data_IF_336000577001
#
_entry.id   IF_336000577001
#
_cell.length_a   1.000
_cell.length_b   1.000
_cell.length_c   1.000
_cell.angle_alpha   90.00
_cell.angle_beta   90.00
_cell.angle_gamma   90.00
#
_symmetry.space_group_name_H-M   'P 1'
#
loop_
_entity.id
_entity.type
_entity.pdbx_description
1 polymer ?
#
# COMPACT_ATOMS: atom_id res chain seq x y z
N UNK A 1 -4.00 -22.47 0.89
CA UNK A 1 -4.50 -21.03 0.97
C UNK A 1 -3.82 -20.22 2.18
N UNK A 2 -2.84 -19.20 1.25
CA UNK A 2 -2.33 -18.44 2.50
C UNK A 2 -3.04 -16.90 2.45
N UNK A 3 -3.20 -17.23 3.67
CA UNK A 3 -4.38 -16.20 4.35
C UNK A 3 -3.03 -14.40 3.81
N UNK A 4 -3.24 -13.46 3.78
CA UNK A 4 -3.05 -12.12 3.89
C UNK A 4 -3.63 -11.96 5.42
N UNK A 5 -2.38 -11.83 6.40
CA UNK A 5 -2.69 -11.26 7.56
C UNK A 5 -2.25 -9.77 7.52
N UNK A 6 -2.74 -8.80 7.29
CA UNK A 6 -2.20 -7.29 8.08
C UNK A 6 -1.46 -7.46 9.42
N UNK A 7 -0.44 -8.18 9.59
CA UNK A 7 0.49 -8.13 10.51
C UNK A 7 1.18 -6.85 10.38
N UNK A 8 2.21 -6.25 11.25
CA UNK A 8 3.13 -5.59 11.08
C UNK A 8 4.20 -6.41 10.63
N UNK A 9 4.28 -5.83 9.48
CA UNK A 9 5.47 -6.54 8.47
C UNK A 9 6.04 -5.63 7.39
N UNK A 10 7.53 -5.45 7.34
CA UNK A 10 8.75 -4.41 6.65
C UNK A 10 7.82 -5.27 5.40
N UNK A 11 7.35 -4.21 4.50
CA UNK A 11 7.31 -4.46 2.91
C UNK A 11 8.67 -3.76 3.15
N UNK A 12 9.93 -4.93 2.94
CA UNK A 12 11.27 -4.59 2.58
C UNK A 12 11.41 -4.10 1.39
N UNK A 13 12.05 -3.11 0.21
CA UNK A 13 12.42 -3.34 -0.65
C UNK A 13 13.56 -4.10 -0.77
N UNK A 14 13.48 -5.63 -1.66
CA UNK A 14 14.51 -6.79 -2.22
C UNK A 14 15.33 -5.44 -3.12
N UNK A 15 16.54 -6.10 -3.60
CA UNK A 15 17.37 -5.43 -4.01
C UNK A 15 17.56 -4.70 -5.14
N UNK A 16 18.14 -3.67 -5.93
CA UNK A 16 17.76 -2.48 -6.22
C UNK A 16 17.23 -2.90 -7.73
N UNK A 17 15.72 -2.39 -7.38
CA UNK A 17 14.55 -2.39 -8.55
C UNK A 17 14.29 -1.19 -9.38
N UNK A 18 14.30 -1.21 -10.55
CA UNK A 18 14.10 -0.30 -11.23
C UNK A 18 12.92 0.26 -10.98
N UNK A 19 12.31 1.90 -11.87
CA UNK A 19 11.17 2.26 -11.24
C UNK A 19 10.02 1.51 -11.88
N UNK A 20 10.23 1.31 -13.12
CA UNK A 20 9.38 0.08 -13.91
C UNK A 20 9.13 -1.27 -12.93
N UNK A 21 10.19 -1.81 -12.77
CA UNK A 21 9.84 -3.01 -11.42
C UNK A 21 9.51 -3.10 -10.61
N UNK A 22 9.24 -1.96 -9.89
CA UNK A 22 8.27 -1.17 -9.01
C UNK A 22 6.89 -1.04 -9.19
N UNK A 23 6.90 -0.47 -10.29
CA UNK A 23 6.12 -0.03 -11.17
C UNK A 23 4.80 -1.53 -11.43
N UNK A 24 5.42 -2.53 -11.97
CA UNK A 24 5.02 -3.75 -12.14
C UNK A 24 4.40 -4.64 -11.12
N UNK A 25 5.09 -4.21 -9.86
CA UNK A 25 4.91 -4.98 -8.27
C UNK A 25 3.38 -3.93 -7.96
N UNK A 26 3.25 -2.99 -8.36
CA UNK A 26 2.00 -2.05 -7.63
C UNK A 26 0.61 -2.80 -8.78
N UNK A 27 0.58 -2.47 -9.83
CA UNK A 27 -0.18 -3.37 -10.38
C UNK A 27 -0.52 -4.98 -10.49
N UNK A 28 0.51 -5.94 -9.68
CA UNK A 28 0.40 -6.96 -9.04
C UNK A 28 -0.60 -6.97 -7.85
N UNK A 29 0.13 -5.62 -7.11
CA UNK A 29 -0.88 -5.65 -5.95
C UNK A 29 -2.64 -5.10 -5.62
N UNK A 30 -2.82 -4.10 -7.32
CA UNK A 30 -3.60 -3.64 -7.46
C UNK A 30 -4.55 -5.56 -8.34
N UNK A 31 -4.01 -6.03 -9.08
CA UNK A 31 -4.83 -7.12 -9.19
C UNK A 31 -4.87 -8.32 -8.05
N UNK A 32 -4.37 -8.12 -7.16
CA UNK A 32 -5.12 -9.09 -6.04
C UNK A 32 -5.58 -8.75 -5.28
N UNK A 33 -5.97 -7.27 -4.77
CA UNK A 33 -6.96 -6.30 -4.36
C UNK A 33 -8.36 -7.05 -4.89
N UNK A 34 -8.18 -6.86 -6.25
CA UNK A 34 -9.21 -7.46 -7.41
C UNK A 34 -9.83 -8.45 -7.11
N UNK A 35 -8.60 -9.57 -7.22
CA UNK A 35 -9.37 -11.16 -6.98
C UNK A 35 -9.70 -11.57 -5.60
N UNK A 36 -9.03 -10.68 -4.48
CA UNK A 36 -9.64 -11.17 -2.78
C UNK A 36 -10.88 -9.58 -2.50
N UNK A 37 -11.21 -9.37 -3.43
CA UNK A 37 -12.09 -7.99 -3.16
C UNK A 37 -13.08 -8.02 -2.16
N UNK A 38 -13.84 -9.22 -2.34
CA UNK A 38 -15.12 -9.20 -1.22
C UNK A 38 -14.36 -10.07 -0.14
N UNK A 39 -13.60 -10.70 -0.07
CA UNK A 39 -12.61 -11.09 1.05
C UNK A 39 -12.68 -10.50 1.93
N UNK A 40 -11.55 -9.26 1.17
CA UNK A 40 -11.17 -8.04 1.74
C UNK A 40 -12.71 -6.85 2.83
N UNK A 41 -13.87 -6.91 1.68
CA UNK A 41 -14.49 -6.25 1.87
C UNK A 41 -15.18 -6.02 2.97
N UNK A 42 -15.79 -7.81 3.12
CA UNK A 42 -16.13 -8.78 4.72
C UNK A 42 -15.08 -8.28 6.03
N UNK A 43 -13.98 -8.44 5.64
CA UNK A 43 -13.10 -8.73 6.96
C UNK A 43 -13.14 -7.00 7.51
N UNK A 44 -13.15 -6.12 6.60
CA UNK A 44 -13.28 -4.27 6.77
C UNK A 44 -14.78 -4.21 7.65
N UNK A 45 -15.64 -4.61 7.46
CA UNK A 45 -16.91 -4.22 7.55
C UNK A 45 -16.91 -4.99 9.00
N UNK A 46 -16.66 -6.14 9.45
CA UNK A 46 -16.42 -7.78 10.70
C UNK A 46 -15.76 -6.72 11.36
N UNK A 47 -14.20 -5.75 11.29
CA UNK A 47 -13.54 -4.83 12.24
C UNK A 47 -14.16 -4.01 12.92
N UNK A 48 -14.61 -3.27 12.12
CA UNK A 48 -14.97 -1.80 12.51
C UNK A 48 -16.22 -0.80 12.00
N UNK A 49 -17.12 -2.15 11.41
CA UNK A 49 -18.35 -1.99 11.42
C UNK A 49 -19.03 -1.03 10.05
N UNK A 50 -18.13 -1.19 9.23
CA UNK A 50 -18.17 -0.29 7.69
C UNK A 50 -19.45 -0.83 7.03
N UNK A 51 -20.27 -0.34 6.59
CA UNK A 51 -21.33 -0.78 5.78
C UNK A 51 -21.22 -1.36 4.61
N UNK A 52 -20.75 -2.28 3.99
CA UNK A 52 -20.34 -3.43 3.47
C UNK A 52 -20.26 -2.75 1.82
N UNK A 53 -21.29 -1.99 1.46
CA UNK A 53 -20.95 -1.35 -0.16
C UNK A 53 -19.87 -0.14 0.09
N UNK A 54 -19.48 0.25 1.18
CA UNK A 54 -17.93 1.11 1.12
C UNK A 54 -17.52 0.55 1.54
N UNK A 55 -17.22 -0.33 1.90
CA UNK A 55 -16.29 -1.32 2.11
C UNK A 55 -15.77 -2.09 1.31
N UNK A 56 -16.69 -2.28 -0.07
CA UNK A 56 -16.52 -2.99 -1.12
C UNK A 56 -15.75 -1.42 -1.97
N UNK A 57 -16.03 -0.72 -2.20
CA UNK A 57 -15.80 0.64 -2.82
C UNK A 57 -14.13 0.94 -1.91
N UNK A 58 -13.85 1.00 -1.20
CA UNK A 58 -12.85 1.28 -0.57
C UNK A 58 -11.78 0.15 -1.16
N UNK A 59 -11.89 -1.03 -1.07
CA UNK A 59 -11.38 -2.09 -1.51
C UNK A 59 -10.65 -1.63 -3.36
N UNK A 60 -11.89 -1.24 -4.16
CA UNK A 60 -12.38 -0.73 -5.33
C UNK A 60 -10.70 0.37 -5.77
N UNK A 61 -11.34 1.42 -4.58
CA UNK A 61 -10.59 2.47 -4.78
C UNK A 61 -9.00 2.26 -4.05
N UNK A 62 -8.33 1.22 -3.25
CA UNK A 62 -7.42 1.13 -3.29
C UNK A 62 -6.64 0.35 -4.36
N UNK A 63 -7.21 -0.34 -5.06
CA UNK A 63 -6.52 -1.26 -6.47
C UNK A 63 -6.91 -0.22 -7.73
N UNK A 64 -7.51 0.66 -7.41
CA UNK A 64 -7.10 1.77 -8.84
C UNK A 64 -5.94 2.62 -8.18
N UNK A 65 -5.72 2.83 -7.29
CA UNK A 65 -4.57 3.55 -6.82
C UNK A 65 -3.41 2.90 -6.78
N UNK A 66 -3.29 1.75 -6.89
CA UNK A 66 -1.84 1.14 -7.39
C UNK A 66 -1.65 1.14 -8.82
N UNK A 67 -2.99 0.71 -9.62
CA UNK A 67 -2.65 1.53 -11.16
C UNK A 67 -2.31 2.40 -11.52
N UNK A 68 -2.52 3.33 -11.08
CA UNK A 68 -2.81 5.05 -11.18
C UNK A 68 -1.40 5.34 -11.08
N UNK A 69 -0.80 4.83 -9.81
CA UNK A 69 1.04 5.29 -9.62
C UNK A 69 1.60 4.65 -10.29
N UNK A 70 1.02 3.30 -10.70
CA UNK A 70 2.10 2.56 -11.68
C UNK A 70 1.97 2.75 -13.26
N UNK A 71 1.02 3.03 -13.42
CA UNK A 71 1.05 4.54 -14.26
C UNK A 71 1.47 5.78 -14.86
N UNK A 72 1.47 6.39 -13.48
CA UNK A 72 2.07 8.04 -13.75
C UNK A 72 2.92 8.41 -12.97
N UNK A 73 3.34 7.30 -11.83
CA UNK A 73 4.03 7.55 -10.97
C UNK A 73 5.79 7.47 -11.31
N UNK A 74 6.34 6.61 -12.20
CA UNK A 74 7.07 6.98 -13.07
C UNK A 74 7.89 8.42 -13.63
N UNK A 75 6.91 9.00 -14.46
CA UNK A 75 7.40 10.48 -14.70
C UNK A 75 7.58 11.22 -13.23
N UNK A 76 6.38 10.86 -12.34
CA UNK A 76 7.04 11.91 -11.25
C UNK A 76 8.40 12.24 -10.64
N UNK A 77 9.10 11.00 -11.03
CA UNK A 77 10.13 10.59 -10.34
C UNK A 77 11.22 10.76 -11.44
N UNK A 78 10.81 11.72 -12.58
CA UNK A 78 12.11 11.56 -13.70
C UNK A 78 12.88 12.39 -13.20
N UNK A 79 14.10 12.74 -13.65
CA UNK A 79 15.43 13.82 -13.59
C UNK A 79 15.05 15.31 -13.77
N UNK A 80 14.76 16.10 -13.22
CA UNK A 80 14.57 17.48 -13.33
C UNK A 80 15.68 18.05 -14.01
N UNK A 81 15.82 18.56 -14.99
CA UNK A 81 16.65 20.12 -15.39
C UNK A 81 16.30 21.17 -14.49
N UNK A 82 17.97 21.94 -14.36
CA UNK A 82 17.84 23.19 -13.41
C UNK A 82 18.04 24.52 -14.52
N UNK A 83 18.14 25.70 -13.87
CA UNK A 83 18.53 26.83 -14.55
C UNK A 83 20.23 26.90 -15.25
N UNK A 84 20.70 25.76 -14.68
CA UNK A 84 22.24 25.66 -14.61
C UNK A 84 22.87 25.63 -16.12
N UNK A 85 23.47 26.59 -16.80
CA UNK A 85 24.04 26.41 -17.99
C UNK A 85 24.54 24.82 -18.27
N UNK A 86 24.58 24.82 -19.47
CA UNK A 86 25.19 23.25 -19.96
C UNK A 86 24.99 22.09 -19.43
N UNK A 87 23.09 22.49 -18.78
CA UNK A 87 23.06 20.98 -18.01
C UNK A 87 24.20 20.16 -16.80
N UNK A 88 24.84 21.36 -16.14
CA UNK A 88 25.54 20.82 -15.54
C UNK A 88 25.33 20.52 -13.99
N UNK A 89 23.73 21.01 -13.72
CA UNK A 89 22.68 20.40 -12.65
C UNK A 89 21.62 20.00 -12.84
N UNK A 90 20.87 18.44 -12.30
CA UNK A 90 19.88 18.38 -12.55
C UNK A 90 19.46 17.65 -10.91
N UNK A 91 18.09 17.72 -10.71
CA UNK A 91 17.54 17.29 -9.64
C UNK A 91 16.68 15.84 -9.67
N UNK A 92 17.37 14.91 -8.83
CA UNK A 92 17.33 13.49 -9.04
C UNK A 92 16.42 13.07 -7.47
N UNK A 93 15.35 12.35 -7.75
CA UNK A 93 14.32 11.73 -6.85
C UNK A 93 14.91 10.57 -6.34
N UNK A 94 15.63 10.60 -5.04
CA UNK A 94 16.19 9.05 -4.90
C UNK A 94 15.68 8.51 -3.54
N UNK A 95 15.67 7.23 -3.30
CA UNK A 95 14.34 7.20 -1.91
C UNK A 95 15.51 7.60 -0.55
N UNK A 96 14.89 7.81 0.34
CA UNK A 96 15.41 8.18 2.15
C UNK A 96 15.63 6.79 2.46
N UNK A 97 14.79 5.82 2.37
CA UNK A 97 15.00 4.67 3.42
C UNK A 97 13.51 3.71 4.00
N UNK A 98 14.12 3.62 5.27
CA UNK A 98 12.66 2.68 5.74
C UNK A 98 11.51 4.02 6.37
N UNK A 99 10.36 3.55 5.82
CA UNK A 99 9.15 4.54 6.56
C UNK A 99 8.28 3.87 7.46
N UNK A 100 8.33 4.56 8.88
CA UNK A 100 7.41 3.93 9.84
C UNK A 100 6.27 4.73 9.66
N UNK A 101 5.04 3.84 9.28
CA UNK A 101 3.66 4.82 8.78
C UNK A 101 2.49 4.02 10.31
N UNK A 102 2.37 5.01 10.77
CA UNK A 102 1.20 5.23 11.97
C UNK A 102 0.16 5.31 11.75
N UNK A 103 -1.11 4.24 11.35
CA UNK A 103 -2.11 4.34 10.52
C UNK A 103 -3.73 4.13 11.57
N UNK A 104 -4.72 4.88 11.27
CA UNK A 104 -6.10 4.74 12.10
C UNK A 104 -7.07 3.98 11.22
N UNK A 105 -7.85 3.24 11.99
CA UNK A 105 -8.80 1.91 11.84
C UNK A 105 -9.91 2.46 10.86
N UNK A 106 -10.18 3.71 10.50
CA UNK A 106 -12.05 4.15 10.51
C UNK A 106 -11.29 4.01 8.13
N UNK A 107 -10.43 4.03 7.41
CA UNK A 107 -10.11 3.29 6.42
C UNK A 107 -8.93 2.07 6.35
N UNK A 108 -9.02 1.69 7.11
CA UNK A 108 -7.68 0.30 7.38
C UNK A 108 -7.15 -0.20 5.93
N UNK A 109 -7.87 -0.26 4.92
CA UNK A 109 -7.18 -0.52 3.41
C UNK A 109 -6.33 0.61 3.24
N UNK A 110 -7.46 1.92 2.64
CA UNK A 110 -6.99 2.87 1.90
C UNK A 110 -5.82 3.83 2.80
N UNK A 111 -6.22 3.61 4.04
CA UNK A 111 -4.98 4.42 4.80
C UNK A 111 -3.51 4.07 4.37
N UNK A 112 -3.55 2.96 4.89
CA UNK A 112 -2.49 1.80 4.56
C UNK A 112 -1.49 2.20 3.04
N UNK A 113 -2.77 1.77 2.07
CA UNK A 113 -2.17 1.67 0.60
C UNK A 113 -1.89 3.23 0.00
N UNK A 114 -2.26 4.36 0.08
CA UNK A 114 -2.34 5.74 0.26
C UNK A 114 -1.48 6.65 0.41
N UNK A 115 -0.49 5.87 1.75
CA UNK A 115 0.73 6.01 1.93
C UNK A 115 1.74 4.87 1.05
N UNK A 116 1.76 3.37 1.28
CA UNK A 116 2.61 2.70 0.97
C UNK A 116 2.77 2.47 -0.74
N UNK A 117 1.60 2.81 -1.64
CA UNK A 117 1.70 2.69 -2.81
C UNK A 117 3.10 3.52 -3.21
N UNK A 118 2.45 4.89 -3.00
CA UNK A 118 3.70 6.11 -3.53
C UNK A 118 4.78 5.70 -2.92
N UNK A 119 5.31 5.71 -1.21
CA UNK A 119 6.42 5.07 -0.72
C UNK A 119 7.21 4.03 -1.78
N UNK A 120 6.51 2.92 -1.90
CA UNK A 120 7.24 1.64 -2.35
C UNK A 120 8.06 2.16 -4.41
N UNK A 121 7.15 3.13 -4.64
CA UNK A 121 7.25 3.23 -5.73
C UNK A 121 8.96 4.10 -5.91
N UNK A 122 8.63 4.93 -5.09
CA UNK A 122 9.95 6.04 -4.77
C UNK A 122 10.85 5.04 -4.20
N UNK A 123 10.98 3.61 -4.07
CA UNK A 123 11.67 2.82 -3.94
C UNK A 123 12.61 2.49 -1.89
N UNK A 124 11.34 3.39 -1.45
CA UNK A 124 11.31 2.96 0.30
C UNK A 124 11.05 1.83 0.42
N UNK A 125 11.38 1.32 1.93
CA UNK A 125 10.42 0.78 2.53
C UNK A 125 9.55 1.01 3.58
N UNK A 126 8.44 0.12 3.19
CA UNK A 126 7.20 0.86 4.35
C UNK A 126 7.14 -0.53 5.70
N UNK A 127 6.95 0.28 7.00
CA UNK A 127 7.09 -0.71 8.07
C UNK A 127 5.24 -0.09 8.66
N UNK A 128 4.76 -0.91 8.45
CA UNK A 128 2.97 -0.57 9.52
C UNK A 128 3.12 -0.83 11.08
N UNK A 129 2.57 -0.01 11.72
CA UNK A 129 1.75 -0.11 13.02
C UNK A 129 0.21 0.26 12.74
N UNK A 130 0.28 -0.29 12.92
CA UNK A 130 -2.09 -0.23 12.79
C UNK A 130 -2.35 -0.29 13.46
N UNK A 131 -3.69 0.10 13.64
CA UNK A 131 -4.49 0.14 15.13
C UNK A 131 -4.62 -0.87 15.78
N UNK A 132 -5.15 -1.47 16.56
CA UNK A 132 -5.23 -2.91 16.88
C UNK A 132 -6.14 -3.83 17.25
N UNK A 133 -7.57 -2.65 16.51
CA UNK A 133 -8.72 -2.97 16.24
C UNK A 133 -8.85 -3.00 14.85
N UNK A 134 -7.93 -3.86 14.07
CA UNK A 134 -7.79 -3.82 12.63
C UNK A 134 -7.10 -4.38 12.21
N UNK A 135 -6.38 -4.99 12.90
CA UNK A 135 -5.08 -5.85 12.66
C UNK A 135 -5.60 -7.58 11.65
N UNK A 136 -6.45 -7.61 11.99
CA UNK A 136 -7.24 -9.15 11.17
C UNK A 136 -7.44 -10.16 12.19
N UNK A 137 -8.46 -9.78 13.17
CA UNK A 137 -8.43 -10.96 14.40
C UNK A 137 -10.01 -11.33 14.28
N UNK A 138 -10.00 -12.78 13.78
CA UNK A 138 -10.48 -13.53 14.61
C UNK A 138 -10.50 -14.97 13.68
N UNK A 139 -9.63 -15.61 14.54
CA UNK A 139 -9.23 -17.28 14.05
C UNK A 139 -9.00 -17.92 15.13
N UNK A 140 -8.23 -17.23 16.04
CA UNK A 140 -7.64 -18.32 16.87
C UNK A 140 -8.25 -18.06 18.38
N UNK A 141 -9.57 -17.50 18.32
CA UNK A 141 -10.42 -17.58 19.76
C UNK A 141 -11.77 -17.43 19.78
N UNK A 142 -12.28 -18.21 19.51
CA UNK A 142 -13.56 -18.44 19.51
C UNK A 142 -13.54 -19.77 20.65
N UNK A 143 -12.84 -19.63 21.34
CA UNK A 143 -12.94 -20.87 22.75
C UNK A 143 -12.82 -20.39 24.32
N UNK A 144 -12.97 -19.02 23.93
CA UNK A 144 -13.10 -18.42 25.40
C UNK A 144 -14.76 -17.46 25.28
N UNK A 145 -15.47 -17.93 24.34
CA UNK A 145 -16.77 -17.33 24.77
C UNK A 145 -17.76 -17.99 24.76
N UNK A 146 -17.46 -19.17 25.89
CA UNK A 146 -18.73 -20.11 26.40
C UNK A 146 -19.07 -20.25 27.88
#
# INVERSE_FOLDING_TARGET
MRRLVLRSRAIVSGAPASVAQRADALRQVGSVLRSRAEEMAQMISLEMGKPIAQARGEVTKSANLCDWYAEHGPAMLATEATQVEENKAVIEYRPLGAILAIMPWNFPLWQVLRGAVPILLAGNSYLLKHAPNVMGQRGADRRYLR
#
